data_IF_482701196251
#
_entry.id   IF_482701196251
#
_cell.length_a   1.000
_cell.length_b   1.000
_cell.length_c   1.000
_cell.angle_alpha   90.00
_cell.angle_beta   90.00
_cell.angle_gamma   90.00
#
_symmetry.space_group_name_H-M   'P 1'
#
loop_
_entity.id
_entity.type
_entity.pdbx_description
1 polymer ?
#
# COMPACT_ATOMS: atom_id res chain seq x y z
N UNK A 1 14.09 -1.19 16.42
CA UNK A 1 14.41 -0.73 15.21
C UNK A 1 13.05 -0.59 14.48
N UNK A 2 13.31 0.77 13.61
CA UNK A 2 12.49 0.61 12.57
C UNK A 2 13.23 1.06 11.34
N UNK A 3 12.78 1.36 9.99
CA UNK A 3 13.70 2.18 8.50
C UNK A 3 14.10 3.04 8.87
N UNK A 4 13.12 4.23 9.43
CA UNK A 4 13.75 5.71 9.63
C UNK A 4 14.89 5.75 10.53
N UNK A 5 15.17 4.99 11.45
CA UNK A 5 16.01 5.15 12.97
C UNK A 5 17.04 3.95 12.36
N UNK A 6 16.79 3.47 11.01
CA UNK A 6 18.42 2.45 10.03
C UNK A 6 18.44 3.68 9.20
N UNK A 7 18.20 4.16 8.50
CA UNK A 7 18.69 4.78 7.00
C UNK A 7 18.73 6.29 7.33
N UNK A 8 18.31 7.11 8.09
CA UNK A 8 18.52 8.43 8.82
C UNK A 8 20.19 8.81 8.76
N UNK A 9 20.41 8.17 9.73
CA UNK A 9 21.18 8.41 10.64
C UNK A 9 22.76 7.87 9.39
N UNK A 10 22.42 7.14 8.76
CA UNK A 10 23.34 7.18 7.48
C UNK A 10 23.39 7.65 6.10
N UNK A 11 22.48 8.95 6.16
CA UNK A 11 22.57 10.12 5.40
C UNK A 11 21.52 9.55 4.51
N UNK A 12 20.75 9.11 4.35
CA UNK A 12 19.39 8.88 3.96
C UNK A 12 18.24 9.68 4.17
N UNK A 13 17.75 10.41 2.94
CA UNK A 13 16.40 10.80 3.17
C UNK A 13 15.48 9.63 3.16
N UNK A 14 14.37 10.13 4.21
CA UNK A 14 12.95 8.91 3.95
C UNK A 14 12.09 9.97 3.92
N UNK A 15 11.54 9.68 2.71
CA UNK A 15 9.99 10.35 2.44
C UNK A 15 9.10 9.47 2.19
N UNK A 16 7.47 9.75 2.88
CA UNK A 16 6.25 8.63 2.91
C UNK A 16 5.23 9.21 2.62
N UNK A 17 4.82 9.01 1.72
CA UNK A 17 3.32 8.87 1.06
C UNK A 17 1.86 7.98 1.62
N UNK A 18 1.40 8.47 2.22
CA UNK A 18 -0.21 7.97 2.78
C UNK A 18 -0.99 7.84 1.26
N UNK A 19 -1.56 6.52 1.02
CA UNK A 19 -1.85 6.53 -0.19
C UNK A 19 -3.48 6.65 0.22
N UNK A 20 -4.60 6.95 -0.31
CA UNK A 20 -5.64 7.74 -0.47
C UNK A 20 -6.57 6.64 0.47
N UNK A 21 -7.38 7.15 1.04
CA UNK A 21 -7.94 6.09 2.10
C UNK A 21 -7.46 5.87 3.21
N UNK A 22 -5.88 5.90 3.33
CA UNK A 22 -5.02 5.16 4.27
C UNK A 22 -4.50 6.69 5.08
N UNK A 23 -3.99 6.66 6.64
CA UNK A 23 -3.34 7.49 7.19
C UNK A 23 -3.95 8.86 7.20
N UNK A 24 -2.96 9.98 6.88
CA UNK A 24 -3.36 11.45 6.51
C UNK A 24 -4.71 11.39 5.37
N UNK A 25 -4.01 10.91 4.68
CA UNK A 25 -4.67 11.02 2.94
C UNK A 25 -6.35 11.24 2.92
N UNK A 26 -7.09 11.60 1.93
CA UNK A 26 -8.35 12.01 2.49
C UNK A 26 -9.02 10.80 2.22
N UNK A 27 -10.44 10.79 2.07
CA UNK A 27 -11.53 9.51 1.32
C UNK A 27 -12.00 8.15 2.22
N UNK A 28 -12.94 8.07 1.50
CA UNK A 28 -13.13 6.37 2.30
C UNK A 28 -12.32 5.62 2.14
N UNK A 29 -12.34 5.14 4.11
CA UNK A 29 -11.22 3.82 4.69
C UNK A 29 -11.43 2.76 3.48
N UNK A 30 -10.14 2.62 3.26
CA UNK A 30 -9.72 0.93 2.13
C UNK A 30 -10.08 1.45 0.63
N UNK A 31 -10.81 2.43 0.14
CA UNK A 31 -11.27 2.45 -1.16
C UNK A 31 -10.61 3.32 -2.14
N UNK A 32 -10.11 2.76 -3.15
CA UNK A 32 -10.00 3.70 -4.33
C UNK A 32 -11.53 3.60 -5.61
N UNK A 33 -10.94 4.51 -6.54
CA UNK A 33 -11.95 4.17 -7.79
C UNK A 33 -11.44 3.47 -9.10
N UNK A 34 -9.70 3.15 -9.09
CA UNK A 34 -9.06 2.41 -9.72
C UNK A 34 -7.88 2.61 -9.20
N UNK A 35 -6.93 1.23 -9.69
CA UNK A 35 -5.86 0.92 -9.35
C UNK A 35 -5.14 2.56 -10.26
N UNK A 36 -4.77 2.52 -11.42
CA UNK A 36 -4.29 3.85 -11.86
C UNK A 36 -4.11 5.04 -10.68
N UNK A 37 -5.35 5.19 -9.88
CA UNK A 37 -5.56 6.65 -9.43
C UNK A 37 -4.09 5.78 -8.08
N UNK A 38 -3.38 4.79 -7.63
CA UNK A 38 -2.56 4.53 -6.62
C UNK A 38 -0.89 4.68 -7.50
N UNK A 39 -1.64 4.11 -8.98
CA UNK A 39 -0.03 4.33 -9.69
C UNK A 39 0.15 6.17 -9.98
N UNK A 40 -0.81 6.69 -10.05
CA UNK A 40 -0.89 8.33 -10.56
C UNK A 40 -0.52 8.90 -9.00
N UNK A 41 -0.63 8.56 -7.76
CA UNK A 41 -0.25 8.77 -6.81
C UNK A 41 1.12 8.97 -6.17
N UNK A 42 1.89 7.56 -6.89
CA UNK A 42 2.97 7.34 -6.51
C UNK A 42 3.92 8.32 -7.57
N UNK A 43 3.28 8.43 -9.04
CA UNK A 43 4.35 8.62 -10.46
C UNK A 43 4.28 10.46 -9.49
N UNK A 44 3.13 11.21 -8.97
CA UNK A 44 3.23 12.60 -8.72
C UNK A 44 4.02 12.60 -7.36
N UNK A 45 4.47 11.80 -6.51
CA UNK A 45 5.01 11.64 -5.26
C UNK A 45 6.62 11.94 -5.56
N UNK A 46 6.81 10.74 -6.76
CA UNK A 46 8.43 10.74 -7.36
C UNK A 46 8.57 11.74 -7.56
N UNK A 47 8.11 12.38 -8.74
CA UNK A 47 8.12 13.74 -9.55
C UNK A 47 8.56 15.06 -8.68
N UNK A 48 7.91 14.94 -7.28
CA UNK A 48 7.54 15.55 -5.95
C UNK A 48 9.34 15.67 -5.71
N UNK A 49 9.83 14.86 -5.26
CA UNK A 49 10.98 14.06 -4.59
C UNK A 49 12.01 14.73 -5.82
N UNK A 50 12.11 14.21 -6.98
CA UNK A 50 13.02 14.33 -8.01
C UNK A 50 13.25 15.99 -8.09
N UNK A 51 12.42 16.68 -8.28
CA UNK A 51 12.34 18.07 -7.88
C UNK A 51 13.50 18.44 -7.27
N UNK A 52 13.75 18.17 -5.85
CA UNK A 52 14.36 18.25 -4.27
C UNK A 52 16.37 17.64 -5.10
N UNK A 53 16.08 17.19 -6.18
CA UNK A 53 17.85 16.76 -6.54
C UNK A 53 18.46 15.15 -6.12
N UNK A 54 17.32 14.83 -5.23
CA UNK A 54 17.77 13.61 -4.73
C UNK A 54 18.32 12.54 -5.79
N UNK A 55 19.24 12.12 -5.57
CA UNK A 55 20.00 10.67 -6.55
C UNK A 55 20.92 10.06 -5.36
N UNK A 56 20.67 8.98 -4.81
CA UNK A 56 20.28 7.81 -5.88
C UNK A 56 18.96 7.55 -4.99
N UNK A 57 18.11 7.31 -5.99
CA UNK A 57 16.20 7.22 -5.73
C UNK A 57 16.19 5.50 -5.84
N UNK A 58 15.44 5.12 -4.41
CA UNK A 58 14.93 3.90 -4.02
C UNK A 58 13.40 4.02 -3.74
N UNK A 59 12.91 2.82 -4.20
CA UNK A 59 11.26 2.81 -3.72
C UNK A 59 11.22 1.72 -2.82
N UNK A 60 10.64 1.48 -1.85
CA UNK A 60 10.07 0.67 -0.46
C UNK A 60 8.97 0.95 -0.60
N UNK A 61 8.66 -0.62 -0.38
CA UNK A 61 7.01 -0.79 -0.40
C UNK A 61 6.46 -2.16 0.50
N UNK A 62 5.68 -2.62 1.46
CA UNK A 62 5.35 -3.68 1.97
C UNK A 62 3.71 -3.74 1.66
N UNK A 63 3.27 -5.03 1.56
CA UNK A 63 1.99 -5.84 1.20
C UNK A 63 1.26 -4.79 0.43
N UNK A 64 0.59 -3.91 0.29
CA UNK A 64 -0.23 -3.53 -0.59
C UNK A 64 0.66 -2.77 -0.97
N UNK A 65 1.30 -1.71 -0.34
CA UNK A 65 2.41 -0.91 -1.27
C UNK A 65 3.94 -1.52 -1.92
N UNK A 66 3.63 -3.19 -1.55
CA UNK A 66 4.64 -3.55 -2.49
C UNK A 66 4.37 -3.85 -3.72
N UNK A 67 3.06 -3.74 -4.23
CA UNK A 67 2.27 -4.48 -5.63
C UNK A 67 2.38 -2.40 -5.71
N UNK A 68 1.87 -1.71 -5.62
CA UNK A 68 1.73 -0.68 -5.57
C UNK A 68 3.41 0.05 -6.31
N UNK A 69 4.68 -0.03 -5.68
CA UNK A 69 5.86 0.17 -5.69
C UNK A 69 6.49 -0.95 -7.41
N UNK A 70 6.22 -2.24 -7.21
CA UNK A 70 6.35 -3.52 -8.50
C UNK A 70 5.58 -2.28 -9.82
N UNK A 71 4.20 -2.33 -9.42
CA UNK A 71 3.38 -2.33 -10.90
C UNK A 71 3.97 -0.81 -11.57
N UNK A 72 4.55 0.11 -10.20
CA UNK A 72 5.25 1.23 -10.63
C UNK A 72 6.47 1.22 -11.60
N UNK A 73 7.41 0.64 -11.01
CA UNK A 73 8.40 0.21 -11.75
C UNK A 73 8.48 -0.63 -13.15
N UNK A 74 8.11 -1.17 -12.89
CA UNK A 74 7.56 -2.38 -14.46
C UNK A 74 7.27 -1.29 -15.20
N UNK A 75 6.08 -0.39 -15.26
CA UNK A 75 6.04 0.41 -16.50
C UNK A 75 7.02 1.83 -16.41
N UNK A 76 7.56 2.50 -15.40
CA UNK A 76 8.59 3.49 -14.94
C UNK A 76 9.77 3.11 -14.78
N UNK A 77 10.72 2.43 -15.63
CA UNK A 77 12.04 1.82 -14.90
C UNK A 77 12.71 2.72 -15.14
N UNK A 78 12.55 4.16 -15.02
CA UNK A 78 14.08 5.19 -15.56
C UNK A 78 13.56 6.28 -14.11
N UNK A 79 14.70 6.61 -13.70
CA UNK A 79 15.20 7.02 -12.32
C UNK A 79 14.98 6.38 -11.16
N UNK A 80 14.70 5.20 -11.21
CA UNK A 80 15.08 4.74 -9.59
C UNK A 80 16.36 3.66 -9.77
N UNK A 81 16.55 3.80 -8.80
CA UNK A 81 18.40 2.76 -8.53
C UNK A 81 17.79 1.39 -7.84
N UNK A 82 16.63 1.34 -7.42
CA UNK A 82 16.35 0.23 -7.24
C UNK A 82 14.82 0.08 -6.49
N UNK A 83 14.46 -1.22 -6.37
CA UNK A 83 12.60 -1.64 -5.89
C UNK A 83 12.93 -2.10 -4.41
N UNK A 84 12.53 -2.26 -3.28
CA UNK A 84 12.86 -2.97 -1.85
C UNK A 84 11.32 -3.13 -2.03
N UNK A 85 10.52 -4.86 -2.54
CA UNK A 85 9.47 -5.08 -2.02
C UNK A 85 9.02 -6.10 -0.79
N UNK A 86 8.73 -5.43 0.11
CA UNK A 86 8.39 -6.39 1.00
C UNK A 86 7.24 -6.93 1.13
N UNK A 87 7.25 -8.78 1.57
CA UNK A 87 6.15 -9.53 1.06
C UNK A 87 5.01 -8.87 0.69
N UNK A 88 5.29 -8.61 -1.27
CA UNK A 88 3.97 -7.55 -1.92
C UNK A 88 2.82 -9.14 -2.26
N UNK A 89 1.91 -8.26 -1.81
CA UNK A 89 0.90 -9.39 -1.91
C UNK A 89 0.04 -9.87 -3.22
N UNK A 90 1.42 -10.51 -3.60
CA UNK A 90 1.02 -11.09 -5.18
C UNK A 90 0.83 -12.38 -5.26
N UNK A 91 0.48 -13.24 -5.92
CA UNK A 91 -0.38 -14.88 -6.08
C UNK A 91 -1.84 -15.12 -5.32
N UNK A 92 -1.79 -16.19 -5.06
CA UNK A 92 -2.91 -16.78 -4.49
C UNK A 92 -3.19 -16.68 -2.98
N UNK A 93 -4.04 -15.55 -2.92
CA UNK A 93 -4.96 -15.14 -2.08
C UNK A 93 -5.79 -15.90 -1.08
N UNK A 94 -5.46 -16.89 -0.40
CA UNK A 94 -6.17 -17.57 0.49
C UNK A 94 -8.24 -17.01 0.31
N UNK A 95 -8.02 -16.64 -0.48
CA UNK A 95 -9.68 -15.86 -0.02
C UNK A 95 -10.34 -17.19 -0.78
N UNK A 96 -11.51 -17.19 -0.78
CA UNK A 96 -12.63 -18.82 -1.43
C UNK A 96 -12.78 -18.17 -2.69
N UNK A 97 -12.98 -18.59 -3.58
CA UNK A 97 -13.55 -18.29 -4.97
C UNK A 97 -15.03 -17.78 -4.93
N UNK A 98 -15.97 -18.00 -3.77
CA UNK A 98 -17.18 -17.43 -3.58
C UNK A 98 -16.81 -16.33 -2.96
N UNK A 99 -16.05 -15.69 -2.28
CA UNK A 99 -16.30 -14.56 -2.11
C UNK A 99 -15.53 -13.41 -3.21
N UNK A 100 -14.97 -14.25 -4.10
CA UNK A 100 -14.32 -13.47 -5.31
C UNK A 100 -15.64 -13.18 -6.41
N UNK A 101 -16.92 -14.09 -6.27
CA UNK A 101 -17.83 -13.90 -7.03
C UNK A 101 -18.64 -12.52 -6.08
N UNK A 102 -18.90 -12.96 -4.93
CA UNK A 102 -19.30 -11.69 -4.22
C UNK A 102 -19.07 -10.11 -4.67
N UNK A 103 -17.32 -10.12 -4.00
CA UNK A 103 -16.87 -9.12 -4.64
C UNK A 103 -17.09 -8.63 -5.88
N UNK A 104 -17.32 -9.43 -7.12
CA UNK A 104 -17.62 -8.67 -8.10
C UNK A 104 -19.12 -7.97 -8.19
N UNK A 105 -19.91 -8.91 -7.78
CA UNK A 105 -20.85 -8.33 -7.56
C UNK A 105 -21.22 -6.43 -6.99
N UNK A 106 -20.66 -6.91 -6.35
CA UNK A 106 -20.71 -5.59 -4.95
C UNK A 106 -20.17 -4.71 -5.58
N UNK A 107 -19.01 -5.26 -6.14
CA UNK A 107 -18.04 -3.69 -6.96
C UNK A 107 -18.74 -3.28 -7.83
N UNK A 108 -20.01 -4.01 -8.92
CA UNK A 108 -20.62 -3.25 -9.72
C UNK A 108 -22.24 -2.29 -9.26
N UNK A 109 -22.29 -2.80 -7.87
CA UNK A 109 -23.77 -2.56 -7.39
C UNK A 109 -23.28 -1.56 -6.30
N UNK A 110 -22.56 -1.78 -5.18
CA UNK A 110 -22.21 -0.85 -4.21
C UNK A 110 -20.72 -0.92 -4.05
N UNK A 111 -20.22 -0.29 -4.79
CA UNK A 111 -18.22 -0.29 -4.65
C UNK A 111 -17.71 0.02 -3.73
N UNK A 112 -18.39 1.12 -2.78
CA UNK A 112 -17.67 1.81 -1.41
C UNK A 112 -18.22 0.65 -0.60
N UNK A 113 -18.97 -0.34 -0.82
CA UNK A 113 -19.60 -1.48 0.41
C UNK A 113 -17.66 -1.95 1.12
N UNK A 114 -17.51 -1.63 1.87
CA UNK A 114 -16.50 -1.93 2.84
C UNK A 114 -16.12 -2.71 4.38
N UNK A 115 -15.67 -3.61 4.46
CA UNK A 115 -15.68 -4.81 5.15
C UNK A 115 -14.80 -4.40 6.22
N UNK A 116 -14.55 -4.95 7.65
CA UNK A 116 -13.64 -5.05 8.12
C UNK A 116 -12.61 -6.41 7.92
N UNK A 117 -11.72 -6.11 7.35
CA UNK A 117 -10.93 -7.75 7.15
C UNK A 117 -10.08 -8.24 8.06
N UNK A 118 -10.51 -7.86 9.38
CA UNK A 118 -9.93 -8.89 10.65
C UNK A 118 -8.45 -9.28 10.84
N UNK A 119 -7.49 -8.26 10.65
CA UNK A 119 -6.64 -8.99 10.11
C UNK A 119 -6.10 -8.49 11.57
N UNK A 120 -5.47 -9.46 12.15
CA UNK A 120 -4.56 -9.93 13.39
C UNK A 120 -3.29 -9.06 13.49
N UNK A 121 -3.50 -7.96 13.69
CA UNK A 121 -2.36 -7.25 13.98
C UNK A 121 -0.95 -7.42 15.36
N UNK A 122 -1.80 -8.51 15.65
CA UNK A 122 -0.53 -9.59 17.13
C UNK A 122 0.74 -9.55 16.56
N UNK A 123 0.51 -10.05 15.27
CA UNK A 123 1.97 -11.35 14.73
C UNK A 123 2.28 -9.86 13.64
N UNK A 124 2.72 -9.00 13.57
CA UNK A 124 3.12 -7.84 12.33
C UNK A 124 4.16 -8.03 13.04
N UNK A 125 4.93 -8.19 14.18
CA UNK A 125 6.08 -7.61 15.07
C UNK A 125 6.48 -8.31 15.60
N UNK A 126 7.70 -8.86 16.03
CA UNK A 126 8.40 -9.18 16.65
C UNK A 126 8.44 -8.98 18.01
N UNK A 127 8.22 -7.40 17.95
CA UNK A 127 8.64 -6.69 18.89
C UNK A 127 6.61 -6.21 19.44
N UNK A 128 6.99 -6.10 20.61
CA UNK A 128 5.21 -6.12 21.56
C UNK A 128 5.17 -4.29 21.59
N UNK A 129 5.93 -3.70 21.70
CA UNK A 129 6.12 -1.97 21.43
C UNK A 129 5.70 -1.69 20.40
N UNK A 130 5.89 -2.21 18.92
CA UNK A 130 5.49 -1.86 17.71
C UNK A 130 3.98 -2.32 17.39
N UNK A 131 4.08 -3.94 18.12
CA UNK A 131 2.47 -3.75 18.15
C UNK A 131 1.28 -2.74 18.58
N UNK A 132 1.79 -2.49 19.55
CA UNK A 132 0.67 -1.88 20.89
C UNK A 132 0.64 -0.54 20.11
N UNK A 133 1.73 0.09 20.03
CA UNK A 133 2.16 1.26 18.91
C UNK A 133 0.83 1.31 17.67
N UNK A 134 0.79 0.24 16.65
CA UNK A 134 -0.16 -0.14 15.51
C UNK A 134 -1.55 -0.33 15.90
N UNK A 135 -1.90 -1.12 17.49
CA UNK A 135 -3.02 -1.22 18.31
C UNK A 135 -3.50 0.34 18.40
N UNK A 136 -2.96 1.05 18.87
CA UNK A 136 -3.09 2.33 19.59
C UNK A 136 -3.27 3.61 18.25
N UNK A 137 -2.96 3.35 17.27
CA UNK A 137 -2.76 4.80 16.10
C UNK A 137 -4.39 4.96 15.63
N UNK A 138 -4.44 6.25 16.07
CA UNK A 138 -5.88 6.58 15.34
C UNK A 138 -5.75 6.51 13.58
N UNK A 139 -4.89 6.78 13.19
CA UNK A 139 -4.82 6.88 11.51
C UNK A 139 -4.89 5.11 11.13
N UNK A 140 -4.48 4.47 12.11
CA UNK A 140 -4.34 2.76 11.38
C UNK A 140 -5.96 2.10 11.26
N UNK A 141 -6.42 1.28 10.17
CA UNK A 141 -7.84 0.89 10.26
C UNK A 141 -7.36 -0.78 9.20
N UNK A 142 -8.54 -1.51 9.43
CA UNK A 142 -8.25 -2.40 9.12
C UNK A 142 -9.72 -2.94 8.10
N UNK A 143 -10.19 -1.77 6.99
CA UNK A 143 -11.38 -1.66 6.10
C UNK A 143 -10.17 -1.91 5.27
N UNK A 144 -11.24 -2.70 3.78
CA UNK A 144 -11.22 -2.96 3.05
C UNK A 144 -12.46 -2.58 1.84
N UNK A 145 -12.54 -2.10 0.72
CA UNK A 145 -13.62 -2.37 -0.13
C UNK A 145 -13.82 -3.45 -1.54
N UNK A 146 -14.83 -3.82 -1.61
CA UNK A 146 -15.17 -4.79 -2.44
C UNK A 146 -14.38 -4.37 -3.98
N UNK A 147 -14.20 -3.11 -4.22
CA UNK A 147 -13.83 -2.58 -5.26
C UNK A 147 -12.15 -2.32 -5.16
N UNK A 148 -11.50 -1.81 -3.86
CA UNK A 148 -10.08 -2.18 -3.62
C UNK A 148 -10.15 -3.63 -4.01
N UNK A 149 -10.37 -4.42 -3.96
CA UNK A 149 -9.91 -5.95 -3.53
C UNK A 149 -10.15 -6.70 -5.01
N UNK A 150 -10.83 -5.68 -6.14
CA UNK A 150 -11.02 -6.32 -7.29
C UNK A 150 -10.09 -5.66 -8.50
N UNK A 151 -9.50 -4.42 -7.84
CA UNK A 151 -8.45 -3.56 -8.63
C UNK A 151 -6.97 -4.43 -8.21
N UNK A 152 -6.97 -4.48 -7.04
CA UNK A 152 -5.57 -5.12 -6.47
C UNK A 152 -5.68 -6.69 -7.40
N UNK A 153 -6.64 -7.28 -7.49
CA UNK A 153 -6.74 -8.49 -8.12
C UNK A 153 -6.72 -8.56 -9.50
N UNK A 154 -6.97 -7.44 -10.18
CA UNK A 154 -6.53 -7.04 -11.72
C UNK A 154 -4.82 -6.79 -11.87
N UNK A 155 -4.49 -6.62 -10.98
CA UNK A 155 -3.02 -6.35 -10.84
C UNK A 155 -2.30 -6.83 -10.83
N UNK A 156 -2.22 -7.92 -9.82
CA UNK A 156 -1.43 -9.32 -9.58
C UNK A 156 -1.33 -10.31 -10.64
N UNK A 157 -2.46 -10.08 -11.38
CA UNK A 157 -2.92 -11.51 -12.24
C UNK A 157 -1.88 -11.22 -13.74
#
# INVERSE_FOLDING_TARGET
MNIVNHFVPRGYDIHALDLRGNGRSPGQRGYINSWIEIRNDVSAFLNLIKQQSYTPLFILGHCLGGIAALDYCTRHPKGLQGVIASSPAIGKTGVPPVLWVLARIFNRIWPRFSLDNRLDISNFSRDPAVVKAFKNDPLFHTRGTARLGMEVRHVVK
#
